data_IF_078097361644
#
_entry.id   IF_078097361644
#
_cell.length_a   1.000
_cell.length_b   1.000
_cell.length_c   1.000
_cell.angle_alpha   90.00
_cell.angle_beta   90.00
_cell.angle_gamma   90.00
#
_symmetry.space_group_name_H-M   'P 1'
#
loop_
_entity.id
_entity.type
_entity.pdbx_description
1 polymer ?
#
# COMPACT_ATOMS: atom_id res chain seq x y z
N UNK A 1 18.34 12.50 -8.52
CA UNK A 1 18.09 11.53 -9.02
C UNK A 1 17.04 10.79 -8.64
N UNK A 2 15.91 10.84 -10.20
CA UNK A 2 14.50 10.56 -9.94
C UNK A 2 14.46 8.94 -10.17
N UNK A 3 13.55 7.93 -9.36
CA UNK A 3 13.45 6.80 -9.90
C UNK A 3 12.89 6.47 -11.32
N UNK A 4 13.55 5.12 -11.68
CA UNK A 4 12.65 4.76 -12.82
C UNK A 4 11.48 3.78 -12.53
N UNK A 5 10.82 3.69 -13.23
CA UNK A 5 9.38 3.39 -12.87
C UNK A 5 9.45 1.74 -12.59
N UNK A 6 10.74 0.66 -12.50
CA UNK A 6 11.14 -0.18 -12.36
C UNK A 6 11.44 -0.25 -10.83
N UNK A 7 12.36 0.82 -10.36
CA UNK A 7 12.69 0.97 -9.13
C UNK A 7 11.68 1.69 -8.31
N UNK A 8 11.07 2.23 -8.69
CA UNK A 8 9.54 2.83 -7.90
C UNK A 8 8.76 1.47 -7.56
N UNK A 9 8.55 0.19 -8.40
CA UNK A 9 8.13 -0.75 -8.10
C UNK A 9 8.52 -1.73 -6.96
N UNK A 10 9.56 -1.38 -7.26
CA UNK A 10 10.28 -2.58 -6.28
C UNK A 10 10.56 -1.94 -5.17
N UNK A 11 10.20 -0.67 -4.71
CA UNK A 11 10.39 -0.30 -3.68
C UNK A 11 8.80 -0.53 -2.84
N UNK A 12 8.03 -0.74 -3.36
CA UNK A 12 6.29 -1.04 -3.13
C UNK A 12 6.42 -2.12 -3.17
N UNK A 13 6.74 -3.06 -3.72
CA UNK A 13 6.94 -4.56 -3.45
C UNK A 13 7.84 -5.12 -2.11
N UNK A 14 8.59 -4.05 -1.99
CA UNK A 14 9.39 -4.56 -0.94
C UNK A 14 8.90 -4.40 0.09
N UNK A 15 8.13 -3.20 0.32
CA UNK A 15 7.33 -2.98 1.59
C UNK A 15 6.31 -3.99 1.60
N UNK A 16 5.84 -4.86 0.69
CA UNK A 16 4.91 -5.78 0.69
C UNK A 16 5.76 -7.25 1.49
N UNK A 17 7.02 -7.11 1.00
CA UNK A 17 7.59 -8.26 1.30
C UNK A 17 8.35 -8.14 3.26
N UNK A 18 7.71 -6.70 2.82
CA UNK A 18 8.39 -6.35 4.87
C UNK A 18 7.39 -6.71 5.86
N UNK A 19 6.11 -6.40 5.41
CA UNK A 19 5.04 -6.43 6.19
C UNK A 19 4.86 -8.11 6.79
N UNK A 20 5.82 -9.13 5.60
CA UNK A 20 5.47 -10.81 5.65
C UNK A 20 6.27 -10.88 6.69
N UNK A 21 7.70 -10.02 6.67
CA UNK A 21 8.44 -10.81 7.62
C UNK A 21 8.84 -9.57 8.94
N UNK A 22 8.27 -8.93 9.47
CA UNK A 22 7.67 -8.05 10.69
C UNK A 22 8.99 -7.14 10.84
N UNK A 23 9.21 -6.17 9.43
CA UNK A 23 9.65 -4.86 9.40
C UNK A 23 9.45 -3.77 9.30
N UNK A 24 8.01 -3.84 9.89
CA UNK A 24 6.68 -2.79 10.44
C UNK A 24 7.21 -1.34 10.00
N UNK A 25 8.84 -0.79 10.85
CA UNK A 25 9.37 0.69 11.05
C UNK A 25 9.61 0.72 9.37
N UNK A 26 10.00 0.05 8.56
CA UNK A 26 10.74 -0.20 7.23
C UNK A 26 9.51 0.43 6.34
N UNK A 27 8.61 -0.04 6.47
CA UNK A 27 6.99 -0.58 6.01
C UNK A 27 6.24 1.05 6.65
N UNK A 28 6.46 1.59 7.62
CA UNK A 28 5.86 2.77 8.26
C UNK A 28 6.85 3.73 7.68
N UNK A 29 8.05 3.39 7.32
CA UNK A 29 8.26 4.98 6.68
C UNK A 29 8.64 4.81 4.96
N UNK A 30 8.04 3.51 4.36
CA UNK A 30 8.09 3.69 2.95
C UNK A 30 5.92 4.60 2.80
N UNK A 31 5.53 4.65 3.70
CA UNK A 31 4.37 4.32 3.82
C UNK A 31 3.61 5.89 2.59
N UNK A 32 4.86 7.32 3.36
CA UNK A 32 4.65 8.42 3.13
C UNK A 32 5.17 8.78 1.68
N UNK A 33 5.83 8.09 1.03
CA UNK A 33 6.02 8.21 -0.11
C UNK A 33 5.81 7.34 -1.20
N UNK A 34 4.32 6.73 -0.97
CA UNK A 34 3.51 6.12 -2.19
C UNK A 34 3.06 7.19 -3.26
N UNK A 35 3.00 8.13 -2.79
CA UNK A 35 2.49 9.42 -4.13
C UNK A 35 3.22 9.49 -4.65
N UNK A 36 4.62 9.38 -4.26
CA UNK A 36 6.01 9.27 -5.57
C UNK A 36 6.37 7.93 -6.29
N UNK A 37 5.74 6.85 -5.55
CA UNK A 37 5.87 5.54 -6.05
C UNK A 37 5.00 5.25 -6.81
N UNK A 38 3.80 5.45 -6.73
CA UNK A 38 2.71 5.09 -7.73
C UNK A 38 1.97 6.29 -8.17
N UNK A 39 1.96 6.28 -9.30
CA UNK A 39 1.51 7.39 -10.11
C UNK A 39 -0.42 6.91 -10.38
N UNK A 40 -1.00 6.01 -10.26
CA UNK A 40 -2.07 5.77 -10.58
C UNK A 40 -2.92 6.29 -9.00
N UNK A 41 -3.39 6.63 -8.88
CA UNK A 41 -4.31 7.11 -7.46
C UNK A 41 -5.05 5.97 -7.10
N UNK A 42 -5.85 5.54 -7.59
CA UNK A 42 -6.47 4.26 -6.87
C UNK A 42 -5.81 3.05 -6.91
N UNK A 43 -4.72 2.89 -7.62
CA UNK A 43 -3.45 1.79 -7.21
C UNK A 43 -2.72 2.10 -6.18
N UNK A 44 -2.15 3.29 -5.84
CA UNK A 44 -1.77 3.87 -5.07
C UNK A 44 -2.59 3.83 -3.43
N UNK A 45 -3.95 4.17 -3.38
CA UNK A 45 -5.06 3.79 -2.60
C UNK A 45 -4.99 2.34 -2.07
N UNK A 46 -5.06 1.64 -3.01
CA UNK A 46 -4.78 -0.06 -3.08
C UNK A 46 -4.06 -0.36 -2.29
N UNK A 47 -2.61 -0.03 -2.71
CA UNK A 47 -1.38 -0.18 -1.91
C UNK A 47 -1.82 0.32 -0.53
N UNK A 48 -1.91 1.37 -0.23
CA UNK A 48 -1.60 2.32 1.15
C UNK A 48 -2.87 1.52 1.72
N UNK A 49 -3.87 0.46 1.34
CA UNK A 49 -4.70 0.07 2.06
C UNK A 49 -4.24 -1.31 2.56
N UNK A 50 -3.71 -1.75 1.83
CA UNK A 50 -2.51 -3.14 1.77
C UNK A 50 -1.54 -3.10 2.97
N UNK A 51 -0.95 -2.05 2.81
CA UNK A 51 -0.02 -2.08 3.92
C UNK A 51 -0.08 -1.41 4.99
N UNK A 52 -1.28 -0.72 5.63
CA UNK A 52 -1.70 -0.06 6.43
C UNK A 52 -2.62 -2.03 7.27
N UNK A 53 -3.36 -2.20 6.68
CA UNK A 53 -4.16 -3.69 7.04
C UNK A 53 -2.92 -4.46 7.58
N UNK A 54 -1.86 -4.66 6.56
CA UNK A 54 -0.26 -5.22 7.18
C UNK A 54 0.05 -5.02 8.35
N UNK A 55 -0.31 -3.75 8.70
CA UNK A 55 -0.08 -3.14 9.64
C UNK A 55 -0.72 -3.52 10.88
N UNK A 56 -1.46 -4.02 10.91
CA UNK A 56 -2.66 -4.23 11.74
C UNK A 56 -3.51 -2.53 12.26
N UNK A 57 -3.51 -1.45 11.11
CA UNK A 57 -4.19 -0.39 10.98
C UNK A 57 -5.33 -0.35 10.16
N UNK A 58 -6.07 -1.31 10.43
CA UNK A 58 -7.22 -1.86 10.04
C UNK A 58 -8.93 -0.72 9.42
N UNK A 59 -8.75 0.06 10.24
CA UNK A 59 -9.36 0.99 10.19
C UNK A 59 -9.24 2.24 9.01
N UNK A 60 -7.55 2.44 9.39
CA UNK A 60 -6.84 3.38 8.46
C UNK A 60 -6.51 2.69 6.68
N UNK A 61 -6.64 1.57 6.49
CA UNK A 61 -6.97 0.53 5.32
C UNK A 61 -8.19 0.84 4.87
N UNK A 62 -9.24 0.83 5.70
CA UNK A 62 -10.75 1.02 5.06
C UNK A 62 -11.17 2.29 4.84
N UNK A 63 -10.44 3.15 5.49
CA UNK A 63 -10.99 4.24 5.16
C UNK A 63 -9.71 5.32 3.57
N UNK A 64 -8.46 4.50 2.96
CA UNK A 64 -8.09 3.97 2.43
C UNK A 64 -8.58 3.84 1.14
N UNK A 65 -9.67 2.80 1.17
CA UNK A 65 -10.47 2.25 -0.13
C UNK A 65 -11.52 3.06 0.19
N UNK A 66 -11.99 3.94 0.73
CA UNK A 66 -13.76 4.11 0.59
C UNK A 66 -14.23 4.50 -0.54
N UNK A 67 -13.41 5.08 -1.36
CA UNK A 67 -13.69 5.88 -3.01
C UNK A 67 -12.94 4.85 -3.94
N UNK A 68 -12.23 3.68 -3.64
CA UNK A 68 -11.66 2.94 -4.74
C UNK A 68 -12.00 1.96 -5.11
N UNK A 69 -12.56 2.12 -6.46
CA UNK A 69 -13.36 0.97 -7.58
C UNK A 69 -12.55 0.33 -8.40
N UNK A 70 -11.39 -0.27 -7.78
CA UNK A 70 -11.09 -1.72 -8.54
C UNK A 70 -11.17 -2.90 -8.37
N UNK A 71 -11.11 -4.13 -9.02
CA UNK A 71 -11.67 -4.93 -8.44
C UNK A 71 -11.21 -5.37 -7.95
N UNK A 72 -9.53 -5.62 -7.14
CA UNK A 72 -8.80 -5.82 -6.32
C UNK A 72 -8.62 -4.99 -4.95
N UNK A 73 -9.74 -4.05 -5.27
CA UNK A 73 -9.98 -3.48 -3.96
C UNK A 73 -11.44 -4.04 -2.74
N UNK A 74 -12.43 -4.49 -3.65
CA UNK A 74 -13.32 -5.46 -3.54
C UNK A 74 -12.77 -6.73 -2.99
N UNK A 75 -11.46 -7.47 -3.18
CA UNK A 75 -10.86 -8.04 -2.69
C UNK A 75 -10.70 -7.54 -0.87
N UNK A 76 -9.97 -6.82 -0.55
CA UNK A 76 -8.99 -5.84 0.46
C UNK A 76 -10.20 -5.68 1.02
N UNK A 77 -11.67 -4.91 1.07
CA UNK A 77 -12.34 -5.04 1.62
C UNK A 77 -13.31 -5.66 2.46
N UNK A 78 -13.04 -7.12 1.74
CA UNK A 78 -13.38 -8.34 2.36
C UNK A 78 -12.85 -8.74 3.72
N UNK A 79 -11.39 -9.01 2.89
CA UNK A 79 -10.32 -9.40 3.86
C UNK A 79 -10.63 -8.54 5.13
N UNK A 80 -10.75 -7.14 5.39
CA UNK A 80 -10.73 -6.12 5.96
C UNK A 80 -12.23 -6.10 6.89
N UNK A 81 -13.24 -7.12 6.89
CA UNK A 81 -14.73 -6.88 7.70
C UNK A 81 -14.04 -8.04 8.93
#
# INVERSE_FOLDING_TARGET
MMLTEKERRLVVEAAFAGINHGLQRQVRAILPALPLLVENTSLQALCRAVLLAGLNESALARQALADVALPEAETVKTWLK
#
